data_IF_169754153663
#
_entry.id   IF_169754153663
#
_cell.length_a   1.000
_cell.length_b   1.000
_cell.length_c   1.000
_cell.angle_alpha   90.00
_cell.angle_beta   90.00
_cell.angle_gamma   90.00
#
_symmetry.space_group_name_H-M   'P 1'
#
loop_
_entity.id
_entity.type
_entity.pdbx_description
1 polymer ?
#
# COMPACT_ATOMS: atom_id res chain seq x y z
N UNK A 1 -1.58 -15.64 -21.99
CA UNK A 1 -1.69 -14.26 -21.42
C UNK A 1 -3.11 -13.46 -21.06
N UNK A 2 -2.37 -12.67 -19.76
CA UNK A 2 -3.26 -11.64 -18.89
C UNK A 2 -3.35 -10.33 -20.44
N UNK A 3 -4.84 -10.09 -20.72
CA UNK A 3 -5.26 -9.09 -21.42
C UNK A 3 -4.45 -7.73 -20.93
N UNK A 4 -4.35 -6.53 -21.48
CA UNK A 4 -4.30 -5.24 -20.81
C UNK A 4 -5.22 -4.95 -19.80
N UNK A 5 -6.52 -4.88 -20.11
CA UNK A 5 -7.58 -4.79 -19.04
C UNK A 5 -7.62 -5.16 -17.49
N UNK A 6 -7.09 -6.74 -17.85
CA UNK A 6 -6.39 -7.79 -16.67
C UNK A 6 -4.88 -6.86 -15.81
N UNK A 7 -4.25 -6.64 -16.27
CA UNK A 7 -3.38 -6.11 -15.93
C UNK A 7 -3.74 -4.84 -15.17
N UNK A 8 -4.24 -3.63 -15.84
CA UNK A 8 -4.92 -2.31 -15.41
C UNK A 8 -5.16 -2.86 -14.17
N UNK A 9 -6.04 -3.20 -13.89
CA UNK A 9 -6.71 -3.66 -12.51
C UNK A 9 -5.87 -4.17 -11.72
N UNK A 10 -4.93 -5.46 -12.09
CA UNK A 10 -4.11 -6.04 -11.20
C UNK A 10 -3.62 -5.04 -10.62
N UNK A 11 -2.28 -4.04 -11.44
CA UNK A 11 -1.77 -3.20 -11.34
C UNK A 11 -2.07 -2.38 -10.08
N UNK A 12 -3.36 -1.75 -9.82
CA UNK A 12 -3.87 -1.09 -8.87
C UNK A 12 -4.16 -2.08 -8.01
N UNK A 13 -5.29 -2.61 -7.97
CA UNK A 13 -5.43 -3.77 -6.77
C UNK A 13 -4.19 -4.42 -6.04
N UNK A 14 -3.59 -4.79 -6.64
CA UNK A 14 -1.70 -5.17 -6.42
C UNK A 14 -1.43 -4.28 -5.67
N UNK A 15 -1.26 -3.02 -6.12
CA UNK A 15 -0.31 -2.20 -5.02
C UNK A 15 -1.37 -1.51 -3.56
N UNK A 16 -2.90 -1.84 -3.82
CA UNK A 16 -3.57 -1.72 -2.57
C UNK A 16 -3.43 -2.80 -1.95
N UNK A 17 -3.52 -3.90 -1.92
CA UNK A 17 -2.99 -5.46 -1.20
C UNK A 17 -1.69 -5.59 -0.67
N UNK A 18 -0.39 -5.01 -1.57
CA UNK A 18 0.69 -4.90 -0.90
C UNK A 18 0.59 -4.17 -0.13
N UNK A 19 0.23 -2.79 -0.31
CA UNK A 19 0.74 -2.05 0.84
C UNK A 19 -0.11 -2.73 2.14
N UNK A 20 -1.53 -3.09 2.16
CA UNK A 20 -1.97 -3.69 3.56
C UNK A 20 -1.04 -4.66 4.08
N UNK A 21 -0.94 -5.45 2.97
CA UNK A 21 0.10 -6.83 3.69
C UNK A 21 1.46 -6.56 4.26
N UNK A 22 2.25 -5.34 3.12
CA UNK A 22 3.37 -5.33 3.81
C UNK A 22 3.73 -4.04 5.10
N UNK A 23 2.44 -3.45 5.58
CA UNK A 23 2.00 -2.51 6.59
C UNK A 23 2.69 -2.59 7.52
N UNK A 24 2.25 -4.32 8.24
CA UNK A 24 2.48 -4.49 9.67
C UNK A 24 4.03 -4.75 9.81
N UNK A 25 4.97 -4.93 8.71
CA UNK A 25 6.21 -4.98 9.25
C UNK A 25 6.97 -3.65 8.54
N UNK A 26 6.45 -2.57 8.14
CA UNK A 26 6.89 -1.52 7.76
C UNK A 26 7.98 -1.51 8.68
N UNK A 27 9.03 -0.70 8.42
CA UNK A 27 10.55 0.18 9.09
C UNK A 27 11.06 -0.50 10.02
N UNK A 28 10.98 -2.05 9.41
CA UNK A 28 12.03 -2.59 10.79
C UNK A 28 13.20 -2.91 9.93
N UNK A 29 14.27 -1.76 10.64
CA UNK A 29 15.32 -1.86 9.52
C UNK A 29 16.70 -2.61 10.15
N UNK A 30 16.34 -2.90 11.11
CA UNK A 30 17.69 -3.67 11.78
C UNK A 30 16.82 -5.35 11.20
N UNK A 31 17.93 -6.04 10.41
CA UNK A 31 18.01 -7.66 10.10
C UNK A 31 17.99 -8.55 11.13
N UNK A 32 18.61 -8.50 12.40
CA UNK A 32 18.44 -9.39 13.29
C UNK A 32 17.13 -9.55 13.67
N UNK A 33 16.36 -7.76 14.14
CA UNK A 33 14.85 -7.97 14.64
C UNK A 33 13.67 -8.65 13.54
N UNK A 34 14.19 -8.15 12.41
CA UNK A 34 13.08 -8.40 11.43
C UNK A 34 13.40 -9.88 10.92
N UNK A 35 14.21 -10.85 11.28
CA UNK A 35 14.79 -12.17 11.32
C UNK A 35 14.34 -12.98 12.40
N UNK A 36 14.50 -12.25 13.53
CA UNK A 36 13.71 -12.59 14.70
C UNK A 36 12.05 -12.73 14.64
N UNK A 37 11.61 -11.70 14.00
CA UNK A 37 10.26 -11.40 14.11
C UNK A 37 9.53 -12.14 12.97
N UNK A 38 10.39 -12.64 11.77
CA UNK A 38 9.72 -13.68 10.75
C UNK A 38 10.36 -15.07 10.94
N UNK A 39 11.13 -15.67 12.07
CA UNK A 39 12.03 -16.55 11.59
C UNK A 39 10.68 -17.86 11.69
N UNK A 40 9.94 -17.79 12.26
CA UNK A 40 8.83 -18.65 12.60
C UNK A 40 7.66 -19.30 11.27
N UNK A 41 7.39 -18.50 10.16
CA UNK A 41 6.83 -18.87 9.28
C UNK A 41 7.10 -18.00 7.92
N UNK A 42 7.04 -18.87 6.83
CA UNK A 42 7.49 -17.52 5.46
C UNK A 42 6.28 -16.68 5.19
N UNK A 43 4.87 -17.20 5.41
CA UNK A 43 3.91 -16.16 4.86
C UNK A 43 3.73 -14.44 5.78
N UNK A 44 4.55 -13.65 5.57
CA UNK A 44 4.95 -12.52 6.04
C UNK A 44 3.75 -11.33 6.06
N UNK A 45 2.85 -11.85 4.83
CA UNK A 45 1.65 -10.78 4.94
C UNK A 45 0.76 -11.01 6.18
N UNK A 46 0.41 -9.59 6.27
CA UNK A 46 -0.78 -9.03 7.10
C UNK A 46 -0.64 -9.23 8.36
N UNK A 47 0.80 -8.83 9.03
CA UNK A 47 1.53 -9.59 10.05
C UNK A 47 0.73 -9.39 11.37
N UNK A 48 0.70 -10.62 12.23
CA UNK A 48 -0.48 -10.10 13.21
C UNK A 48 0.11 -11.02 14.70
N UNK A 49 0.61 -9.98 15.79
CA UNK A 49 0.31 -8.25 16.02
C UNK A 49 1.35 -7.72 15.05
N UNK A 50 1.12 -6.45 14.71
CA UNK A 50 2.23 -5.66 14.08
C UNK A 50 3.26 -5.20 14.83
N UNK A 51 4.74 -5.37 13.87
CA UNK A 51 6.11 -5.12 14.57
C UNK A 51 6.61 -4.06 13.80
N UNK A 52 5.79 -3.07 13.12
CA UNK A 52 5.98 -1.67 13.33
C UNK A 52 6.29 -0.35 14.20
N UNK A 53 7.05 -0.19 14.26
CA UNK A 53 7.27 0.83 15.55
C UNK A 53 6.84 1.80 15.65
N UNK A 54 6.61 2.37 14.60
CA UNK A 54 5.63 3.77 14.31
C UNK A 54 4.48 3.96 14.68
N UNK A 55 3.48 3.21 13.47
CA UNK A 55 2.18 3.17 13.65
C UNK A 55 1.94 2.03 13.62
N UNK A 56 0.01 1.45 14.00
CA UNK A 56 -0.47 0.70 14.06
C UNK A 56 -1.95 0.89 13.96
N UNK A 57 -2.21 0.57 12.50
CA UNK A 57 -3.54 0.38 11.68
C UNK A 57 -4.11 -0.57 11.63
N UNK A 58 -5.62 -1.02 11.75
CA UNK A 58 -6.27 -2.01 11.84
C UNK A 58 -5.86 -2.81 10.40
N UNK A 59 -5.40 -4.39 10.45
CA UNK A 59 -5.05 -5.45 9.78
C UNK A 59 -5.81 -5.32 8.56
N UNK A 60 -5.48 -5.21 7.17
CA UNK A 60 -6.05 -5.49 5.68
C UNK A 60 -6.46 -3.80 5.69
N UNK A 61 -6.09 -2.28 6.04
CA UNK A 61 -5.83 -1.14 5.99
C UNK A 61 -4.80 -0.76 4.96
N UNK A 62 -4.73 0.32 4.11
CA UNK A 62 -3.84 0.93 3.62
C UNK A 62 -3.57 2.17 4.25
N UNK A 63 -2.22 2.47 4.18
CA UNK A 63 -1.34 3.49 4.67
C UNK A 63 -1.92 4.72 4.00
N UNK A 64 -1.19 5.35 4.14
CA UNK A 64 -1.10 7.03 4.09
C UNK A 64 -0.26 6.99 2.54
N UNK A 65 0.32 6.19 1.99
CA UNK A 65 0.81 5.98 0.70
C UNK A 65 -0.23 5.18 -0.37
N UNK A 66 -1.37 3.95 0.49
CA UNK A 66 -2.88 4.15 -0.25
C UNK A 66 -3.42 5.49 -0.29
N UNK A 67 -3.74 6.26 0.54
CA UNK A 67 -4.36 7.65 0.78
C UNK A 67 -4.04 8.19 -0.11
N UNK A 68 -2.52 8.46 -0.41
CA UNK A 68 -1.78 9.32 -1.53
C UNK A 68 -2.05 8.97 -2.93
N UNK A 69 -2.19 7.52 -3.25
CA UNK A 69 -2.52 6.81 -4.56
C UNK A 69 -3.97 6.91 -4.72
N UNK A 70 -4.57 7.14 -4.17
CA UNK A 70 -6.14 7.28 -4.17
C UNK A 70 -6.85 8.61 -4.60
N UNK A 71 -6.29 9.50 -3.70
CA UNK A 71 -6.25 11.00 -4.09
C UNK A 71 -5.86 11.50 -5.72
N UNK A 72 -4.57 10.83 -5.89
CA UNK A 72 -4.22 10.32 -7.09
C UNK A 72 -5.10 10.72 -8.50
N UNK A 73 -5.32 8.81 -8.15
CA UNK A 73 -6.70 8.54 -8.92
C UNK A 73 -7.52 9.28 -9.68
N UNK A 74 -8.35 9.91 -8.38
CA UNK A 74 -9.07 10.32 -8.18
C UNK A 74 -9.48 11.86 -8.66
N UNK A 75 -8.30 12.58 -8.94
CA UNK A 75 -7.54 13.63 -9.62
C UNK A 75 -7.33 13.61 -10.88
N UNK A 76 -7.21 12.58 -11.66
CA UNK A 76 -6.79 12.51 -12.56
C UNK A 76 -8.15 11.97 -13.58
N UNK A 77 -8.97 11.35 -12.83
CA UNK A 77 -10.82 11.02 -13.39
C UNK A 77 -10.78 12.04 -13.47
N UNK A 78 -11.01 13.49 -12.28
CA UNK A 78 -11.85 14.74 -12.40
C UNK A 78 -11.52 15.44 -13.57
N UNK A 79 -9.72 15.34 -13.49
CA UNK A 79 -9.03 16.12 -15.03
C UNK A 79 -9.09 15.49 -16.11
N UNK A 80 -10.06 14.37 -16.06
CA UNK A 80 -10.32 13.72 -17.78
C UNK A 80 -8.92 13.19 -18.20
N UNK A 81 -8.28 12.56 -17.36
CA UNK A 81 -7.04 11.25 -17.36
C UNK A 81 -6.18 12.50 -17.64
N UNK A 82 -6.22 13.75 -17.05
CA UNK A 82 -4.56 14.81 -17.23
C UNK A 82 -4.38 14.86 -15.82
N UNK A 83 -2.96 14.78 -15.72
CA UNK A 83 -2.13 15.11 -14.57
C UNK A 83 -2.65 16.44 -14.30
N UNK A 84 -3.06 16.71 -13.25
CA UNK A 84 -3.11 18.45 -12.67
C UNK A 84 -2.65 18.40 -11.15
N UNK A 85 -1.69 19.28 -11.04
CA UNK A 85 -1.45 19.49 -9.69
C UNK A 85 -2.33 20.10 -8.75
N UNK A 86 -2.48 21.21 -9.19
CA UNK A 86 -3.91 21.84 -8.52
C UNK A 86 -5.10 21.43 -8.41
N UNK A 87 -5.73 19.95 -8.94
CA UNK A 87 -6.36 19.43 -8.51
C UNK A 87 -6.44 18.61 -7.55
N UNK A 88 -5.06 17.56 -8.02
CA UNK A 88 -4.36 17.25 -6.84
C UNK A 88 -4.07 17.29 -5.64
N UNK A 89 -3.82 18.47 -5.14
CA UNK A 89 -3.36 19.34 -3.72
C UNK A 89 -4.43 19.73 -2.99
N UNK A 90 -5.72 20.27 -3.65
CA UNK A 90 -7.39 20.62 -3.53
C UNK A 90 -8.35 19.23 -3.67
N UNK A 91 -7.81 18.38 -3.66
CA UNK A 91 -8.63 17.21 -3.29
C UNK A 91 -9.30 17.03 -2.30
N UNK A 92 -10.70 17.89 -1.75
CA UNK A 92 -11.00 17.26 -0.69
C UNK A 92 -12.44 16.15 -1.27
#
# INVERSE_FOLDING_TARGET
MADLEQRKIAAIVGACVADAAAQPLHWVYNDDVMQSVTQDREDVEFWVPSANPYYKIEGGRNTCYGDQAYVMLKSLVDSGSKHNSYHFVNSD
#
